data_IF_314402824507
#
_entry.id   IF_314402824507
#
_cell.length_a   1.000
_cell.length_b   1.000
_cell.length_c   1.000
_cell.angle_alpha   90.00
_cell.angle_beta   90.00
_cell.angle_gamma   90.00
#
_symmetry.space_group_name_H-M   'P 1'
#
loop_
_entity.id
_entity.type
_entity.pdbx_description
1 polymer ?
#
# COMPACT_ATOMS: atom_id res chain seq x y z
N UNK A 1 17.05 -15.52 -13.40
CA UNK A 1 16.04 -16.33 -11.81
C UNK A 1 14.98 -14.62 -11.82
N UNK A 2 13.62 -15.20 -11.64
CA UNK A 2 12.38 -13.87 -11.25
C UNK A 2 12.61 -14.15 -10.32
N UNK A 3 11.93 -12.72 -9.69
CA UNK A 3 11.72 -13.00 -8.73
C UNK A 3 10.24 -11.92 -8.13
N UNK A 4 9.18 -12.62 -7.95
CA UNK A 4 7.93 -11.61 -7.77
C UNK A 4 7.46 -11.07 -6.79
N UNK A 5 7.21 -10.17 -6.33
CA UNK A 5 6.42 -9.71 -5.13
C UNK A 5 4.92 -10.18 -4.82
N UNK A 6 5.00 -10.96 -3.42
CA UNK A 6 4.00 -11.81 -3.37
C UNK A 6 3.49 -10.74 -1.84
N UNK A 7 2.17 -10.05 -2.22
CA UNK A 7 1.70 -9.08 -1.15
C UNK A 7 0.86 -10.09 0.22
N UNK A 8 1.11 -9.48 1.11
CA UNK A 8 1.31 -10.36 2.39
C UNK A 8 -0.62 -10.73 2.70
N UNK A 9 -1.21 -11.92 3.05
CA UNK A 9 -2.22 -12.08 2.81
C UNK A 9 -3.21 -10.82 3.57
N UNK A 10 -2.40 -10.44 5.33
CA UNK A 10 -3.88 -9.30 5.82
C UNK A 10 -3.77 -7.95 5.23
N UNK A 11 -2.75 -7.72 4.09
CA UNK A 11 -3.16 -6.63 3.03
C UNK A 11 -4.23 -6.93 2.27
N UNK A 12 -4.37 -7.89 1.62
CA UNK A 12 -5.58 -8.75 0.58
C UNK A 12 -6.65 -8.62 1.46
N UNK A 13 -6.86 -9.16 2.62
CA UNK A 13 -7.80 -9.48 4.03
C UNK A 13 -8.29 -7.86 4.18
N UNK A 14 -7.54 -6.88 4.27
CA UNK A 14 -7.77 -5.37 4.58
C UNK A 14 -8.55 -4.96 3.19
N UNK A 15 -8.20 -5.21 2.01
CA UNK A 15 -8.83 -4.90 0.95
C UNK A 15 -9.96 -5.73 0.84
N UNK A 16 -10.52 -6.18 0.99
CA UNK A 16 -11.53 -7.16 0.79
C UNK A 16 -12.66 -6.77 1.60
N UNK A 17 -12.18 -6.16 3.05
CA UNK A 17 -13.29 -5.90 3.84
C UNK A 17 -13.72 -4.72 4.06
N UNK A 18 -12.83 -3.80 3.17
CA UNK A 18 -13.12 -2.25 2.81
C UNK A 18 -13.77 -2.43 1.81
N UNK A 19 -13.91 -2.97 0.98
CA UNK A 19 -14.51 -2.84 -0.53
C UNK A 19 -15.82 -3.49 -0.07
N UNK A 20 -15.79 -4.78 0.82
CA UNK A 20 -17.44 -5.25 0.80
C UNK A 20 -18.29 -3.84 1.97
N UNK A 21 -17.23 -3.68 2.94
CA UNK A 21 -18.10 -2.51 3.81
C UNK A 21 -18.59 -0.93 2.89
N UNK A 22 -17.60 -0.65 2.09
CA UNK A 22 -18.09 0.35 0.77
C UNK A 22 -19.52 -0.26 0.00
N UNK A 23 -19.95 -1.85 -0.13
CA UNK A 23 -20.78 -1.63 -1.16
C UNK A 23 -22.09 -1.80 -0.15
N UNK A 24 -21.62 -2.51 1.26
CA UNK A 24 -23.35 -2.63 1.93
C UNK A 24 -23.79 -0.82 2.20
N UNK A 25 -22.69 0.28 2.37
CA UNK A 25 -22.94 1.00 2.82
C UNK A 25 -23.86 1.90 1.56
N UNK A 26 -23.03 2.03 0.55
CA UNK A 26 -23.51 2.28 -0.66
C UNK A 26 -25.00 2.11 -1.32
N UNK A 27 -25.12 0.62 -0.75
CA UNK A 27 -26.39 -0.14 -1.25
C UNK A 27 -27.55 0.28 -0.01
N UNK A 28 -26.85 1.17 1.10
CA UNK A 28 -27.74 1.37 2.10
C UNK A 28 -28.64 2.98 1.80
N UNK A 29 -27.39 3.37 1.12
CA UNK A 29 -27.31 4.84 0.43
C UNK A 29 -28.49 4.69 -0.28
N UNK A 30 -28.45 4.00 -1.51
CA UNK A 30 -29.41 3.75 -3.16
C UNK A 30 -30.36 3.55 -2.59
N UNK A 31 -30.57 2.68 -1.74
CA UNK A 31 -31.99 1.89 -1.11
C UNK A 31 -32.66 2.96 -0.64
N UNK A 32 -31.95 3.74 0.61
CA UNK A 32 -32.74 4.78 1.26
C UNK A 32 -32.62 6.43 -0.04
N UNK A 33 -32.59 6.31 -0.92
CA UNK A 33 -32.88 7.35 -2.02
C UNK A 33 -34.17 6.61 -2.52
N UNK A 34 -33.88 5.62 -2.93
CA UNK A 34 -35.16 5.13 -4.00
C UNK A 34 -36.48 4.40 -2.92
N UNK A 35 -36.47 4.66 -1.96
CA UNK A 35 -37.63 4.15 -0.55
C UNK A 35 -37.38 5.53 0.36
N UNK A 36 -37.79 6.32 0.36
CA UNK A 36 -37.36 7.72 1.38
C UNK A 36 -38.68 7.27 2.71
N UNK A 37 -38.20 6.43 3.78
CA UNK A 37 -38.84 7.08 4.83
C UNK A 37 -38.38 8.05 5.80
N UNK A 38 -39.17 8.96 6.47
CA UNK A 38 -38.35 9.90 7.54
C UNK A 38 -37.35 9.38 7.96
N UNK A 39 -37.39 8.21 8.73
CA UNK A 39 -36.19 7.18 9.70
C UNK A 39 -35.06 7.33 8.75
N UNK A 40 -35.20 7.20 7.32
CA UNK A 40 -34.33 6.98 6.25
C UNK A 40 -33.60 7.91 5.76
N UNK A 41 -34.36 8.96 5.67
CA UNK A 41 -33.91 10.30 4.86
C UNK A 41 -32.72 10.80 6.12
N UNK A 42 -33.21 10.89 7.70
CA UNK A 42 -32.12 11.17 8.77
C UNK A 42 -31.09 10.18 8.61
N UNK A 43 -31.03 9.20 8.15
CA UNK A 43 -30.11 7.70 8.42
C UNK A 43 -28.77 8.02 7.30
N UNK A 44 -29.15 9.12 5.61
CA UNK A 44 -28.37 9.28 4.72
C UNK A 44 -26.83 9.94 5.23
N UNK A 45 -27.63 11.08 5.68
CA UNK A 45 -26.62 12.14 6.46
C UNK A 45 -25.45 11.33 6.48
N UNK A 46 -25.42 10.40 8.13
CA UNK A 46 -24.39 10.25 8.51
C UNK A 46 -23.48 8.76 7.59
N UNK A 47 -24.49 8.31 6.83
CA UNK A 47 -23.95 7.17 5.60
C UNK A 47 -23.38 8.18 4.82
N UNK A 48 -23.60 8.91 4.09
CA UNK A 48 -22.68 9.60 3.25
C UNK A 48 -21.21 10.09 3.73
N UNK A 49 -21.08 10.86 5.18
CA UNK A 49 -20.64 10.99 5.60
C UNK A 49 -19.09 9.71 6.13
N UNK A 50 -19.85 8.45 6.62
CA UNK A 50 -18.72 7.11 6.47
C UNK A 50 -18.55 6.83 5.12
N UNK A 51 -19.54 6.78 4.02
CA UNK A 51 -19.05 6.78 2.42
C UNK A 51 -17.67 7.39 2.17
N UNK A 52 -17.68 9.06 2.40
CA UNK A 52 -16.19 10.08 1.73
C UNK A 52 -15.18 8.95 2.89
N UNK A 53 -15.53 8.76 4.39
CA UNK A 53 -14.19 8.76 5.33
C UNK A 53 -13.66 7.04 4.39
N UNK A 54 -14.15 6.29 3.75
CA UNK A 54 -13.80 4.93 3.23
C UNK A 54 -13.20 5.34 2.08
N UNK A 55 -13.77 6.80 1.30
CA UNK A 55 -13.25 6.71 0.36
C UNK A 55 -12.08 7.77 0.82
N UNK A 56 -11.82 7.89 1.55
CA UNK A 56 -10.13 8.98 1.94
C UNK A 56 -9.56 7.55 2.55
N UNK A 57 -10.01 6.90 3.28
CA UNK A 57 -8.92 5.75 3.52
C UNK A 57 -8.40 4.91 2.36
N UNK A 58 -9.17 5.04 1.09
CA UNK A 58 -9.13 4.15 0.05
C UNK A 58 -8.19 4.48 -1.08
N UNK A 59 -7.66 6.15 -0.56
CA UNK A 59 -6.67 7.37 -1.99
C UNK A 59 -5.09 5.93 -1.05
N UNK A 60 -5.13 5.44 -0.47
CA UNK A 60 -3.96 4.89 0.24
C UNK A 60 -3.36 3.72 -0.62
N UNK A 61 -4.40 2.95 -1.30
CA UNK A 61 -4.66 1.93 -1.97
C UNK A 61 -4.41 2.07 -3.27
N UNK A 62 -3.88 3.80 -3.74
CA UNK A 62 -3.36 3.91 -5.33
C UNK A 62 -2.04 4.04 -5.18
N UNK A 63 -1.32 4.12 -4.27
CA UNK A 63 0.06 4.24 -4.04
C UNK A 63 0.56 2.94 -3.83
N UNK A 64 -0.22 1.74 -3.96
CA UNK A 64 0.45 0.16 -3.99
C UNK A 64 0.69 -0.36 -5.20
N UNK A 65 1.90 -1.39 -5.26
CA UNK A 65 2.64 -1.78 -6.56
C UNK A 65 3.03 -2.82 -6.27
N UNK A 66 3.29 -3.67 -7.31
CA UNK A 66 4.25 -4.99 -7.42
C UNK A 66 5.36 -4.74 -7.84
N UNK A 67 6.35 -5.38 -7.54
CA UNK A 67 7.62 -5.46 -7.96
C UNK A 67 7.70 -7.02 -8.72
N UNK A 68 8.56 -6.95 -9.62
CA UNK A 68 9.27 -8.10 -10.41
C UNK A 68 10.67 -7.61 -10.30
N UNK A 69 11.20 -8.55 -10.14
CA UNK A 69 12.71 -8.42 -10.10
C UNK A 69 13.38 -9.46 -11.11
N UNK A 70 14.24 -8.81 -12.20
CA UNK A 70 14.63 -9.70 -13.23
C UNK A 70 16.10 -9.61 -13.59
N UNK A 71 16.45 -10.08 -14.35
CA UNK A 71 18.25 -10.22 -14.68
C UNK A 71 18.45 -8.46 -14.88
N UNK A 72 18.37 -7.63 -15.72
CA UNK A 72 18.61 -6.37 -16.31
C UNK A 72 17.91 -5.18 -15.04
N UNK A 73 17.08 -5.21 -14.57
CA UNK A 73 16.56 -4.22 -13.36
C UNK A 73 14.95 -5.16 -12.60
N UNK A 74 14.42 -3.77 -12.37
CA UNK A 74 13.25 -4.23 -11.31
C UNK A 74 11.82 -3.55 -12.31
N UNK A 75 11.44 -4.30 -12.69
CA UNK A 75 9.73 -3.86 -12.97
C UNK A 75 9.00 -3.49 -11.80
N UNK A 76 8.23 -2.37 -11.36
CA UNK A 76 7.95 -1.68 -10.96
C UNK A 76 6.34 -1.35 -11.30
N UNK A 77 4.99 -2.37 -10.71
CA UNK A 77 3.68 -2.02 -11.60
C UNK A 77 2.45 -1.70 -10.64
N UNK A 78 1.68 -0.44 -10.79
CA UNK A 78 1.28 -0.09 -10.12
C UNK A 78 0.03 -0.92 -9.67
N UNK A 79 -0.50 -1.14 -8.74
CA UNK A 79 -2.04 -2.10 -8.56
C UNK A 79 -2.89 -1.96 -8.89
N UNK A 80 -3.49 -0.44 -9.29
CA UNK A 80 -4.63 0.17 -9.70
C UNK A 80 -4.68 0.01 -11.03
N UNK A 81 -3.53 1.50 -11.58
CA UNK A 81 -3.43 1.42 -12.81
C UNK A 81 -2.37 0.62 -13.87
N UNK A 82 -2.20 -0.47 -13.12
CA UNK A 82 -1.07 -1.21 -14.15
C UNK A 82 -0.12 -0.81 -14.56
N UNK A 83 0.32 0.41 -14.87
CA UNK A 83 1.08 0.90 -15.27
C UNK A 83 2.57 0.51 -14.98
N UNK A 84 3.47 0.23 -15.99
CA UNK A 84 4.52 -0.52 -15.84
C UNK A 84 5.62 0.71 -15.59
N UNK A 85 6.66 0.29 -14.49
CA UNK A 85 7.85 1.62 -15.02
C UNK A 85 9.23 0.52 -14.56
N UNK A 86 10.05 0.19 -15.39
CA UNK A 86 11.43 -0.16 -15.28
C UNK A 86 12.45 0.66 -14.93
N UNK A 87 12.80 -0.07 -13.89
CA UNK A 87 14.30 0.45 -12.71
C UNK A 87 15.34 -0.37 -13.03
N UNK A 88 16.54 -0.29 -14.13
CA UNK A 88 17.54 -0.39 -14.38
C UNK A 88 18.41 -0.79 -12.86
N UNK A 89 19.42 -2.01 -12.40
CA UNK A 89 20.02 -1.95 -11.27
C UNK A 89 21.20 -0.79 -11.16
N UNK A 90 21.43 -0.35 -12.65
CA UNK A 90 22.83 0.51 -12.79
C UNK A 90 22.31 1.86 -12.50
N UNK A 91 20.87 2.24 -12.30
CA UNK A 91 20.27 3.53 -12.01
C UNK A 91 20.14 3.84 -9.99
N UNK A 92 20.40 2.40 -9.60
CA UNK A 92 20.33 2.83 -8.23
C UNK A 92 21.33 2.75 -7.67
N UNK A 93 21.36 4.36 -7.00
CA UNK A 93 22.88 4.42 -6.11
C UNK A 93 23.00 3.85 -4.82
N UNK A 94 22.18 3.19 -3.70
CA UNK A 94 22.08 2.62 -2.56
C UNK A 94 21.09 2.18 -2.76
N UNK A 95 20.99 0.93 -1.74
CA UNK A 95 20.15 0.18 -0.94
C UNK A 95 20.15 0.58 0.80
N UNK A 96 19.48 1.64 1.34
CA UNK A 96 19.28 2.08 2.77
C UNK A 96 18.39 1.23 3.68
N UNK A 97 18.70 0.77 4.88
CA UNK A 97 18.01 -0.02 5.72
C UNK A 97 17.60 1.30 6.92
N UNK A 98 16.19 1.73 6.91
CA UNK A 98 15.65 2.39 8.02
C UNK A 98 14.84 1.78 8.76
N UNK A 99 14.40 2.24 10.04
CA UNK A 99 13.58 1.93 11.20
C UNK A 99 12.62 2.62 11.75
N UNK A 100 11.13 2.52 11.08
CA UNK A 100 10.33 2.92 11.52
C UNK A 100 10.62 3.61 13.27
N UNK A 101 10.38 4.84 13.95
CA UNK A 101 10.53 5.00 15.09
C UNK A 101 8.94 5.86 15.30
N UNK A 102 8.49 4.93 15.96
CA UNK A 102 6.92 5.60 17.01
C UNK A 102 7.41 6.38 17.77
N UNK A 103 7.29 7.48 17.83
CA UNK A 103 7.67 8.51 19.52
C UNK A 103 6.34 8.49 19.75
N UNK A 104 5.83 8.46 20.92
CA UNK A 104 4.87 8.78 22.04
C UNK A 104 5.26 10.48 21.89
N UNK A 105 3.81 11.53 22.29
CA UNK A 105 4.30 12.45 22.57
C UNK A 105 4.60 12.84 23.58
N UNK A 106 4.78 11.86 24.47
CA UNK A 106 5.82 11.79 26.22
C UNK A 106 7.26 11.02 26.11
N UNK A 107 7.80 10.77 24.67
CA UNK A 107 9.13 10.55 24.44
C UNK A 107 9.40 9.06 24.70
N UNK A 108 8.10 8.18 24.93
CA UNK A 108 8.54 7.24 25.38
C UNK A 108 8.21 6.30 24.05
N UNK A 109 9.05 5.27 23.97
CA UNK A 109 9.02 4.61 22.40
C UNK A 109 8.10 3.56 22.29
N UNK A 110 6.33 3.65 22.51
CA UNK A 110 5.31 2.74 22.06
C UNK A 110 5.92 1.05 21.29
N UNK A 111 6.52 0.92 20.15
CA UNK A 111 6.85 -0.21 19.53
C UNK A 111 8.19 -0.25 19.57
N UNK A 112 9.16 -0.88 19.13
CA UNK A 112 10.26 -1.43 18.76
C UNK A 112 10.37 -0.80 17.44
N UNK A 113 9.18 -0.48 16.60
CA UNK A 113 9.24 -0.41 15.17
C UNK A 113 9.69 -1.35 14.16
N UNK A 114 9.11 -1.30 12.94
CA UNK A 114 9.64 -1.90 12.11
C UNK A 114 11.22 -1.80 11.19
N UNK A 115 11.63 -2.62 10.13
CA UNK A 115 12.64 -2.31 9.23
C UNK A 115 12.12 -1.78 7.71
N UNK A 116 12.73 -1.46 7.49
CA UNK A 116 12.10 -1.05 5.63
C UNK A 116 13.52 -0.65 5.02
N UNK A 117 13.23 -0.97 3.62
CA UNK A 117 14.71 -0.70 2.72
C UNK A 117 13.93 0.86 1.83
N UNK A 118 14.81 1.36 1.43
CA UNK A 118 14.57 2.64 0.62
C UNK A 118 15.89 2.13 -0.51
N UNK A 119 15.66 1.81 -1.34
CA UNK A 119 16.14 2.16 -2.84
C UNK A 119 16.22 4.23 -3.14
N UNK A 120 17.67 4.41 -3.02
CA UNK A 120 18.09 5.84 -3.85
C UNK A 120 18.34 5.52 -5.21
N UNK A 121 17.80 6.36 -6.11
CA UNK A 121 18.12 6.06 -7.83
C UNK A 121 19.10 7.15 -7.79
N UNK A 122 20.13 7.27 -8.96
CA UNK A 122 20.57 8.49 -9.33
C UNK A 122 20.38 9.70 -9.67
N UNK A 123 19.00 9.68 -9.76
CA UNK A 123 18.13 10.62 -10.35
C UNK A 123 18.00 11.46 -8.82
N UNK A 124 17.98 11.10 -8.09
CA UNK A 124 17.34 11.32 -6.50
C UNK A 124 16.12 10.67 -6.09
N UNK A 125 15.11 10.02 -6.98
CA UNK A 125 14.21 9.38 -6.63
C UNK A 125 14.32 8.31 -5.41
N UNK A 126 13.17 7.97 -4.97
CA UNK A 126 13.07 7.07 -4.01
C UNK A 126 12.03 6.15 -4.10
N UNK A 127 12.15 5.17 -3.67
CA UNK A 127 11.72 3.32 -3.90
C UNK A 127 11.57 2.97 -2.54
N UNK A 128 10.68 3.11 -1.94
CA UNK A 128 10.36 2.73 -0.29
C UNK A 128 9.95 0.94 -0.46
N UNK A 129 10.44 0.22 -0.21
CA UNK A 129 9.96 -1.14 0.33
C UNK A 129 10.31 -1.52 1.26
N UNK A 130 8.56 -2.08 2.12
CA UNK A 130 8.14 -2.58 3.22
C UNK A 130 8.09 -3.77 3.63
N UNK A 131 8.28 -4.49 4.50
CA UNK A 131 7.70 -5.77 5.28
C UNK A 131 6.46 -5.92 5.56
N UNK A 132 5.73 -4.99 5.44
CA UNK A 132 4.53 -4.67 5.83
C UNK A 132 3.25 -4.88 4.67
N UNK A 133 4.28 -4.33 3.64
CA UNK A 133 3.42 -4.98 2.14
C UNK A 133 3.58 -6.26 1.42
N UNK A 134 5.05 -7.13 1.51
CA UNK A 134 5.59 -7.83 0.94
C UNK A 134 5.68 -8.85 1.79
N UNK A 135 5.08 -10.28 1.44
CA UNK A 135 5.42 -11.55 2.62
C UNK A 135 6.86 -11.87 2.31
N UNK A 136 7.40 -11.91 0.81
CA UNK A 136 8.87 -12.47 0.43
C UNK A 136 9.69 -11.20 0.24
N UNK A 137 9.35 -10.17 1.42
CA UNK A 137 10.53 -8.95 1.28
C UNK A 137 12.00 -9.12 1.61
N UNK A 138 12.27 -10.43 2.58
CA UNK A 138 13.39 -10.65 2.10
C UNK A 138 14.35 -11.03 1.52
N UNK A 139 13.65 -12.26 0.34
CA UNK A 139 13.80 -12.20 -1.07
C UNK A 139 14.04 -11.22 -2.09
N UNK A 140 13.33 -10.40 -1.99
CA UNK A 140 13.34 -9.51 -2.78
C UNK A 140 14.43 -8.76 -2.37
N UNK A 141 15.07 -8.18 -0.98
CA UNK A 141 15.86 -7.19 -0.85
C UNK A 141 16.96 -7.91 -0.87
N UNK A 142 17.38 -9.44 -1.16
CA UNK A 142 18.31 -9.91 -0.83
C UNK A 142 18.69 -9.98 -2.89
N UNK A 143 17.77 -10.04 -3.63
CA UNK A 143 18.06 -10.61 -4.77
C UNK A 143 18.07 -9.06 -5.40
N UNK A 144 17.73 -7.86 -4.63
CA UNK A 144 18.29 -6.74 -4.88
C UNK A 144 19.75 -6.57 -4.66
N UNK A 145 19.88 -6.86 -3.75
CA UNK A 145 21.27 -6.84 -2.86
C UNK A 145 22.78 -7.24 -3.98
N UNK A 146 21.83 -8.34 -4.17
CA UNK A 146 23.48 -9.27 -4.80
C UNK A 146 23.41 -9.12 -6.71
N UNK A 147 22.79 -7.90 -6.51
CA UNK A 147 23.13 -7.24 -8.29
C UNK A 147 23.88 -5.74 -8.38
N UNK A 148 23.57 -5.06 -6.76
CA UNK A 148 23.85 -3.81 -6.48
C UNK A 148 25.40 -3.87 -6.11
N UNK A 149 25.67 -5.02 -4.86
CA UNK A 149 27.40 -5.09 -4.83
C UNK A 149 28.10 -6.25 -5.92
#
# INVERSE_FOLDING_TARGET
>A
MVIESKFRKLFCIRIGIGLFLFLLILSFCVNGLKNPDETTKQSLIPAFVVLFFIIYLSIDLFKDFTLKIMENGIEKTSLIFRTKQFIAFDSISSLNKQKTRLRSTRGINITDGYHYSILQFKNGNTLIISPDNFENYTEIIEAIKSRIE
#
